data_IF_311028522087
#
_entry.id   IF_311028522087
#
_cell.length_a   1.000
_cell.length_b   1.000
_cell.length_c   1.000
_cell.angle_alpha   90.00
_cell.angle_beta   90.00
_cell.angle_gamma   90.00
#
_symmetry.space_group_name_H-M   'P 1'
#
loop_
_entity.id
_entity.type
_entity.pdbx_description
1 polymer ?
#
# COMPACT_ATOMS: atom_id res chain seq x y z
N UNK A 1 21.29 15.39 -24.44
CA UNK A 1 22.54 14.77 -25.33
C UNK A 1 23.01 13.33 -25.18
N UNK A 2 22.60 12.44 -26.05
CA UNK A 2 23.46 11.17 -25.25
C UNK A 2 24.54 11.21 -26.12
N UNK A 3 25.60 11.13 -25.35
CA UNK A 3 26.80 10.37 -26.26
C UNK A 3 27.81 9.21 -25.50
N UNK A 4 27.71 8.15 -26.73
CA UNK A 4 28.10 6.63 -26.29
C UNK A 4 29.66 7.04 -25.72
N UNK A 5 29.54 5.77 -24.51
CA UNK A 5 30.75 5.33 -24.43
C UNK A 5 31.11 4.05 -24.89
N UNK A 6 31.48 4.06 -25.94
CA UNK A 6 32.23 2.85 -26.96
C UNK A 6 33.12 2.24 -26.30
N UNK A 7 33.83 1.02 -25.58
CA UNK A 7 34.48 0.60 -26.13
C UNK A 7 35.71 0.57 -24.64
N UNK A 8 35.65 0.01 -23.30
CA UNK A 8 35.86 -0.99 -22.10
C UNK A 8 35.31 -2.41 -22.53
N UNK A 9 36.62 -3.29 -22.85
CA UNK A 9 35.62 -4.99 -22.83
C UNK A 9 35.18 -5.22 -21.78
N UNK A 10 34.02 -5.03 -21.48
CA UNK A 10 33.37 -5.55 -20.50
C UNK A 10 33.60 -7.28 -20.11
N UNK A 11 33.99 -7.95 -19.22
CA UNK A 11 33.91 -9.20 -18.68
C UNK A 11 32.70 -9.46 -18.13
N UNK A 12 31.80 -8.84 -18.87
CA UNK A 12 30.01 -9.01 -18.65
C UNK A 12 29.32 -10.48 -19.03
N UNK A 13 30.25 -10.98 -20.30
CA UNK A 13 29.72 -12.54 -20.83
C UNK A 13 30.35 -13.37 -20.72
N UNK A 14 30.16 -14.20 -19.74
CA UNK A 14 29.83 -15.60 -19.40
C UNK A 14 31.22 -16.13 -18.65
N UNK A 15 30.76 -17.08 -18.02
CA UNK A 15 31.53 -17.87 -17.11
C UNK A 15 32.12 -17.38 -15.47
N UNK A 16 31.09 -17.12 -14.78
CA UNK A 16 31.31 -16.86 -13.17
C UNK A 16 29.98 -17.75 -12.24
N UNK A 17 29.95 -19.07 -12.61
CA UNK A 17 28.43 -19.70 -11.88
C UNK A 17 29.45 -20.10 -10.76
N UNK A 18 29.61 -19.25 -9.48
CA UNK A 18 29.62 -19.64 -8.43
C UNK A 18 29.61 -18.19 -7.42
N UNK A 19 28.83 -17.82 -6.55
CA UNK A 19 28.62 -16.57 -5.76
C UNK A 19 29.55 -15.79 -5.37
N UNK A 20 29.73 -14.36 -5.25
CA UNK A 20 30.48 -13.56 -4.54
C UNK A 20 31.68 -13.51 -4.59
N UNK A 21 32.93 -12.47 -5.18
CA UNK A 21 33.71 -12.28 -4.62
C UNK A 21 33.69 -11.00 -3.45
N UNK A 22 33.08 -11.26 -2.32
CA UNK A 22 33.13 -10.56 -1.00
C UNK A 22 34.80 -10.34 -1.03
N UNK A 23 35.35 -9.15 -0.84
CA UNK A 23 36.59 -8.79 -0.61
C UNK A 23 36.30 -7.89 0.32
N UNK A 24 37.08 -8.61 1.41
CA UNK A 24 36.99 -8.05 2.56
C UNK A 24 38.04 -7.28 2.85
N UNK A 25 37.61 -5.35 3.63
CA UNK A 25 38.51 -4.35 3.63
C UNK A 25 38.20 -3.75 5.05
N UNK A 26 38.70 -3.93 6.04
CA UNK A 26 38.47 -3.34 7.06
C UNK A 26 38.81 -1.87 7.30
N UNK A 27 38.30 -0.85 8.09
CA UNK A 27 38.80 0.44 7.81
C UNK A 27 40.06 0.83 8.12
N UNK A 28 41.27 0.14 8.81
CA UNK A 28 41.99 0.40 8.93
C UNK A 28 43.02 -1.09 7.82
N UNK A 29 42.17 -1.67 6.52
CA UNK A 29 42.90 -2.36 5.92
C UNK A 29 43.94 -3.59 6.62
N UNK A 30 43.33 -4.32 7.87
CA UNK A 30 44.06 -4.89 8.89
C UNK A 30 44.09 -6.33 8.07
N UNK A 31 42.83 -6.73 7.37
CA UNK A 31 42.65 -7.87 6.70
C UNK A 31 41.81 -8.03 5.53
N UNK A 32 42.65 -8.14 4.47
CA UNK A 32 42.12 -8.28 2.92
C UNK A 32 42.14 -9.39 2.28
N UNK A 33 41.34 -9.86 1.67
CA UNK A 33 41.59 -10.91 0.67
C UNK A 33 40.62 -10.80 -0.68
N UNK A 34 41.46 -11.19 -1.89
CA UNK A 34 40.72 -10.73 -3.32
C UNK A 34 40.44 -12.63 -3.65
N UNK A 35 39.65 -12.26 -4.24
CA UNK A 35 39.11 -13.51 -5.33
C UNK A 35 39.54 -14.02 -6.53
N UNK A 36 40.08 -12.53 -7.11
CA UNK A 36 40.73 -12.30 -8.44
C UNK A 36 41.89 -11.53 -8.04
N UNK A 37 43.31 -11.17 -8.31
CA UNK A 37 44.38 -10.93 -8.44
C UNK A 37 44.21 -9.69 -8.78
N UNK A 38 44.58 -7.83 -8.17
CA UNK A 38 44.28 -6.67 -8.58
C UNK A 38 43.17 -6.28 -8.33
N UNK A 39 42.02 -7.17 -8.06
CA UNK A 39 40.47 -6.89 -7.69
C UNK A 39 40.37 -6.04 -6.04
N UNK A 40 41.23 -6.03 -5.59
CA UNK A 40 41.61 -5.05 -4.23
C UNK A 40 42.33 -3.66 -4.82
N UNK A 41 41.61 -2.72 -3.94
CA UNK A 41 42.39 -1.10 -4.64
C UNK A 41 43.71 -1.13 -3.54
N UNK A 42 44.50 -0.57 -3.96
CA UNK A 42 45.92 -0.20 -2.99
C UNK A 42 45.63 1.15 -2.22
N UNK A 43 45.85 1.71 -0.90
CA UNK A 43 46.20 2.53 -0.53
C UNK A 43 44.65 3.19 -0.75
N UNK A 44 43.41 3.25 -0.97
CA UNK A 44 42.42 3.65 -1.07
C UNK A 44 41.13 2.73 -1.08
N UNK A 45 40.35 2.95 -0.19
CA UNK A 45 38.91 1.75 0.27
C UNK A 45 37.84 2.13 -0.59
N UNK A 46 38.01 3.44 -1.38
CA UNK A 46 36.73 4.04 -1.86
C UNK A 46 37.26 4.82 -3.40
N UNK A 47 37.92 4.28 -3.99
CA UNK A 47 38.60 5.12 -5.46
C UNK A 47 37.32 5.41 -6.47
N UNK A 48 37.76 6.25 -6.88
CA UNK A 48 36.81 6.69 -7.78
C UNK A 48 36.32 6.04 -9.18
N UNK A 49 37.62 5.34 -9.67
CA UNK A 49 37.50 3.94 -10.72
C UNK A 49 38.09 2.50 -9.89
N UNK A 50 37.19 1.65 -9.23
CA UNK A 50 37.61 1.19 -8.52
C UNK A 50 38.68 -0.14 -9.86
N UNK A 51 39.16 -0.88 -8.88
CA UNK A 51 39.76 -1.88 -10.08
C UNK A 51 38.99 -2.69 -10.73
N UNK A 52 39.28 -3.74 -12.19
CA UNK A 52 38.23 -4.56 -12.75
C UNK A 52 36.89 -3.61 -13.09
N UNK A 53 37.18 -2.49 -13.06
CA UNK A 53 35.33 -1.68 -12.78
C UNK A 53 34.50 -2.24 -11.98
N UNK A 54 35.15 -2.37 -11.08
CA UNK A 54 33.77 -3.19 -9.72
C UNK A 54 33.41 -1.77 -9.10
N UNK A 55 31.87 -2.63 -8.74
CA UNK A 55 31.40 -1.08 -7.89
C UNK A 55 31.74 -1.48 -5.95
N UNK A 56 32.89 -0.27 -5.80
CA UNK A 56 32.80 -0.21 -4.32
C UNK A 56 31.49 -0.09 -3.29
N UNK A 57 31.63 -0.87 -2.65
CA UNK A 57 30.06 -0.73 -1.71
C UNK A 57 30.75 -1.14 -0.02
N UNK A 58 30.32 -0.10 0.87
CA UNK A 58 30.38 -0.36 2.06
C UNK A 58 28.91 -0.98 3.30
N UNK A 59 29.45 -2.36 3.50
CA UNK A 59 28.86 -2.46 4.53
C UNK A 59 29.27 -2.27 6.48
N UNK A 60 28.07 -1.13 6.84
CA UNK A 60 28.02 -0.86 8.23
C UNK A 60 27.99 -2.42 9.33
N UNK A 61 28.41 -2.69 9.89
CA UNK A 61 28.48 -3.44 10.64
C UNK A 61 27.57 -2.83 12.49
N UNK A 62 27.69 -1.52 12.51
CA UNK A 62 27.34 -1.13 13.64
C UNK A 62 26.43 0.30 13.29
N UNK A 63 25.75 0.67 14.39
CA UNK A 63 24.32 1.79 14.00
C UNK A 63 25.75 3.10 13.56
N UNK A 64 24.92 3.82 13.41
CA UNK A 64 25.42 5.45 12.23
C UNK A 64 25.99 6.17 13.61
N UNK A 65 24.83 6.06 14.73
CA UNK A 65 25.45 6.26 16.09
C UNK A 65 26.99 6.03 17.09
N UNK A 66 26.90 4.80 16.72
CA UNK A 66 28.26 4.53 17.29
C UNK A 66 29.29 5.55 17.44
N UNK A 67 30.16 5.18 18.76
CA UNK A 67 31.27 6.42 18.55
C UNK A 67 32.45 5.90 17.44
N UNK A 68 32.95 6.46 16.86
CA UNK A 68 34.09 6.26 15.69
C UNK A 68 35.17 5.24 16.00
N UNK A 69 35.47 4.91 17.24
CA UNK A 69 36.39 3.42 17.58
C UNK A 69 35.63 2.46 17.75
N UNK A 70 34.27 2.32 17.98
CA UNK A 70 33.64 0.81 17.69
C UNK A 70 32.93 1.08 16.19
N UNK A 71 33.03 1.89 15.53
CA UNK A 71 32.63 1.29 14.07
C UNK A 71 32.92 0.57 13.46
N UNK A 72 32.00 -0.92 12.67
CA UNK A 72 33.05 -1.52 12.29
C UNK A 72 32.68 -1.35 11.14
N UNK A 73 32.97 -1.41 9.72
CA UNK A 73 33.03 -1.19 8.70
C UNK A 73 33.85 -2.82 7.83
N UNK A 74 33.12 -2.48 6.73
CA UNK A 74 33.67 -3.60 5.48
C UNK A 74 33.53 -3.13 4.61
N UNK A 75 34.46 -2.77 3.51
CA UNK A 75 34.36 -2.25 2.11
C UNK A 75 34.16 -3.74 1.16
N UNK A 76 33.48 -3.62 0.31
CA UNK A 76 33.67 -4.48 -1.03
C UNK A 76 33.62 -4.13 -2.55
N UNK A 77 33.59 -5.01 -3.34
CA UNK A 77 34.20 -4.70 -4.42
C UNK A 77 33.35 -5.76 -5.66
N UNK A 78 32.40 -5.24 -5.87
CA UNK A 78 31.18 -6.07 -6.73
C UNK A 78 31.38 -5.81 -7.75
N UNK A 79 30.71 -7.93 -8.87
CA UNK A 79 30.69 -6.51 -10.52
C UNK A 79 28.92 -6.42 -10.42
N UNK A 80 28.01 -6.69 -9.36
CA UNK A 80 26.74 -5.94 -9.67
C UNK A 80 26.78 -5.38 -7.90
N UNK A 81 26.02 -4.14 -7.92
CA UNK A 81 25.82 -3.51 -6.37
C UNK A 81 24.23 -4.36 -5.83
N UNK A 82 24.91 -4.45 -4.59
CA UNK A 82 23.35 -4.74 -3.72
C UNK A 82 22.04 -4.20 -4.17
N UNK A 83 21.98 -3.51 -4.81
CA UNK A 83 20.83 -2.47 -4.87
C UNK A 83 20.07 -2.98 -6.93
N UNK A 84 20.90 -3.67 -7.01
CA UNK A 84 20.79 -4.03 -8.62
C UNK A 84 19.42 -5.15 -8.52
N UNK A 85 18.51 -4.41 -8.94
CA UNK A 85 17.10 -5.76 -8.78
C UNK A 85 17.22 -5.56 -10.30
N UNK A 86 16.12 -7.17 -10.84
CA UNK A 86 15.19 -6.91 -12.15
C UNK A 86 13.99 -5.77 -11.91
N UNK A 87 13.55 -4.90 -13.59
CA UNK A 87 12.56 -4.36 -12.97
C UNK A 87 11.30 -5.17 -12.30
N UNK A 88 10.51 -4.36 -11.68
CA UNK A 88 9.39 -5.15 -10.94
C UNK A 88 8.25 -5.81 -11.71
N UNK A 89 7.73 -7.01 -11.60
CA UNK A 89 6.94 -7.44 -12.08
C UNK A 89 5.63 -7.67 -11.13
N UNK A 90 4.50 -7.64 -11.80
CA UNK A 90 3.07 -7.79 -11.23
C UNK A 90 3.41 -9.16 -10.31
N UNK A 91 2.51 -9.05 -8.89
CA UNK A 91 2.99 -10.29 -8.05
C UNK A 91 2.14 -11.10 -8.80
N UNK A 92 2.29 -12.79 -8.68
CA UNK A 92 1.46 -13.37 -8.95
C UNK A 92 0.12 -13.70 -7.94
N UNK A 93 -1.06 -13.96 -8.06
CA UNK A 93 -2.13 -14.18 -7.08
C UNK A 93 -1.93 -15.40 -6.06
N UNK A 94 -1.55 -14.37 -4.80
CA UNK A 94 -1.46 -15.38 -3.85
C UNK A 94 -2.60 -15.89 -3.31
N UNK A 95 -2.39 -17.28 -2.48
CA UNK A 95 -3.75 -17.40 -1.76
C UNK A 95 -4.12 -16.74 -0.51
N UNK A 96 -3.18 -15.35 -0.32
CA UNK A 96 -3.91 -14.90 0.85
C UNK A 96 -4.98 -14.12 0.60
N UNK A 97 -6.17 -14.34 1.52
CA UNK A 97 -6.90 -12.98 0.98
C UNK A 97 -6.71 -11.65 1.29
N UNK A 98 -7.19 -10.61 -0.24
CA UNK A 98 -6.79 -9.35 -0.01
C UNK A 98 -7.99 -9.03 0.51
N UNK A 99 -7.72 -8.57 1.53
CA UNK A 99 -8.35 -8.01 2.95
C UNK A 99 -9.22 -6.65 2.71
N UNK A 100 -8.38 -6.17 1.47
CA UNK A 100 -8.56 -4.04 1.44
C UNK A 100 -10.09 -4.49 0.23
N UNK A 101 -10.19 -5.15 -0.78
CA UNK A 101 -11.23 -5.37 -1.48
C UNK A 101 -11.27 -6.59 -2.05
N UNK A 102 -11.01 -8.28 -2.08
CA UNK A 102 -11.06 -9.35 -2.55
C UNK A 102 -12.17 -10.19 -2.08
N UNK A 103 -13.16 -9.70 -1.41
CA UNK A 103 -14.36 -10.32 -1.12
C UNK A 103 -14.98 -9.89 -2.44
N UNK A 104 -15.79 -11.37 -2.78
CA UNK A 104 -16.79 -11.21 -3.70
C UNK A 104 -18.00 -11.79 -2.90
N UNK A 105 -19.19 -11.35 -3.55
CA UNK A 105 -20.92 -11.49 -3.12
C UNK A 105 -21.75 -11.17 -4.15
N UNK A 106 -23.00 -11.83 -3.96
CA UNK A 106 -24.07 -11.32 -4.56
C UNK A 106 -24.45 -10.42 -4.13
N UNK A 107 -25.22 -9.57 -4.87
CA UNK A 107 -26.82 -8.41 -4.28
C UNK A 107 -27.51 -8.73 -3.01
N UNK A 108 -27.90 -10.13 -3.77
CA UNK A 108 -28.69 -10.91 -2.50
C UNK A 108 -28.56 -11.00 -1.24
N UNK A 109 -27.14 -11.43 -0.78
CA UNK A 109 -26.34 -11.68 -0.03
C UNK A 109 -26.01 -10.54 0.78
N UNK A 110 -25.26 -9.44 -0.05
CA UNK A 110 -24.51 -8.35 0.54
C UNK A 110 -26.26 -7.34 1.38
N UNK A 111 -27.06 -7.52 0.73
CA UNK A 111 -28.23 -6.62 0.98
C UNK A 111 -29.01 -7.51 2.37
N UNK A 112 -28.57 -8.49 2.98
CA UNK A 112 -28.64 -9.32 3.81
C UNK A 112 -27.71 -8.55 5.11
N UNK A 113 -26.56 -7.93 5.17
CA UNK A 113 -25.79 -7.69 5.71
C UNK A 113 -25.81 -6.15 6.16
N UNK A 114 -26.62 -5.69 4.87
CA UNK A 114 -27.19 -4.10 4.78
C UNK A 114 -28.81 -3.83 5.36
N UNK A 115 -29.50 -4.94 5.41
CA UNK A 115 -30.59 -5.50 6.74
C UNK A 115 -30.24 -5.69 7.77
N UNK A 116 -28.93 -6.12 8.46
CA UNK A 116 -28.57 -6.60 9.45
C UNK A 116 -28.13 -5.09 10.33
N UNK A 117 -26.99 -4.21 9.36
CA UNK A 117 -26.54 -3.20 10.04
C UNK A 117 -28.46 -2.32 10.27
N UNK A 118 -28.92 -1.99 9.16
CA UNK A 118 -30.31 -1.09 9.57
C UNK A 118 -30.78 -1.75 10.78
N UNK A 119 -31.16 -2.88 10.84
CA UNK A 119 -32.18 -3.28 11.79
C UNK A 119 -30.81 -3.27 13.16
N UNK A 120 -29.92 -2.54 13.52
CA UNK A 120 -29.18 -2.31 14.23
C UNK A 120 -28.54 -3.63 14.75
N UNK A 121 -28.07 -4.60 14.22
CA UNK A 121 -27.44 -5.67 14.33
C UNK A 121 -28.21 -6.58 14.54
N UNK A 122 -29.38 -6.88 14.05
CA UNK A 122 -30.69 -7.76 13.69
C UNK A 122 -30.79 -7.89 11.98
N UNK A 123 -30.83 -9.48 12.10
CA UNK A 123 -31.17 -9.74 10.91
C UNK A 123 -32.42 -10.93 10.93
N UNK A 124 -33.44 -10.82 10.32
CA UNK A 124 -34.72 -11.71 10.31
C UNK A 124 -35.48 -12.54 11.82
N UNK A 125 -35.20 -11.26 12.82
CA UNK A 125 -35.57 -10.89 14.20
C UNK A 125 -34.27 -11.76 14.68
N UNK A 126 -32.98 -12.26 14.37
CA UNK A 126 -31.98 -12.23 14.88
C UNK A 126 -30.79 -11.81 15.47
N UNK A 127 -30.28 -11.42 16.65
CA UNK A 127 -29.29 -10.90 17.10
C UNK A 127 -28.09 -11.30 16.12
N UNK A 128 -27.28 -10.58 15.69
CA UNK A 128 -26.39 -11.11 14.91
C UNK A 128 -24.59 -10.20 15.46
N UNK A 129 -24.94 -8.38 15.64
CA UNK A 129 -24.38 -8.11 16.15
C UNK A 129 -25.36 -6.92 17.23
N UNK A 130 -24.02 -6.86 18.66
CA UNK A 130 -25.16 -5.97 19.26
C UNK A 130 -25.01 -4.62 18.70
N UNK A 131 -26.27 -3.92 19.47
CA UNK A 131 -26.41 -2.90 18.59
C UNK A 131 -25.18 -1.38 19.11
N UNK A 132 -24.53 -1.73 20.16
CA UNK A 132 -23.22 -1.31 20.52
C UNK A 132 -22.23 -1.30 19.52
N UNK A 133 -21.92 -2.60 19.16
CA UNK A 133 -21.09 -3.04 18.10
C UNK A 133 -21.50 -2.33 16.44
N UNK A 134 -22.26 -2.03 15.70
CA UNK A 134 -22.98 -0.94 15.32
C UNK A 134 -22.51 0.37 15.46
N UNK A 135 -23.04 0.40 16.29
CA UNK A 135 -22.83 2.14 16.92
C UNK A 135 -21.50 2.39 16.73
N UNK A 136 -20.49 1.38 17.49
CA UNK A 136 -19.11 2.04 17.98
C UNK A 136 -18.00 1.85 16.16
N UNK A 137 -18.71 1.14 15.30
CA UNK A 137 -18.46 0.49 13.69
C UNK A 137 -18.77 2.09 13.43
N UNK A 138 -19.57 2.57 13.25
CA UNK A 138 -20.16 3.96 12.78
C UNK A 138 -19.37 5.57 13.20
N UNK A 139 -18.81 5.15 14.35
CA UNK A 139 -18.40 6.10 15.26
C UNK A 139 -17.08 6.71 14.57
N UNK A 140 -17.46 8.33 14.71
CA UNK A 140 -15.98 9.11 13.81
C UNK A 140 -15.09 8.39 14.63
N UNK A 141 -13.59 7.42 13.54
CA UNK A 141 -12.36 7.65 14.28
C UNK A 141 -11.30 8.45 13.93
N UNK A 142 -11.56 9.80 13.31
CA UNK A 142 -11.01 9.94 12.37
C UNK A 142 -11.35 11.92 12.28
N UNK A 143 -11.89 12.34 13.62
CA UNK A 143 -12.46 13.65 13.41
C UNK A 143 -11.95 14.63 12.82
N UNK A 144 -10.73 14.61 12.89
CA UNK A 144 -9.12 15.71 12.85
C UNK A 144 -8.44 15.36 11.26
N UNK A 145 -8.83 14.17 10.82
CA UNK A 145 -8.04 13.72 9.67
C UNK A 145 -8.85 14.63 8.74
N UNK A 146 -8.16 15.00 7.37
CA UNK A 146 -8.20 15.86 6.49
C UNK A 146 -7.97 14.70 5.31
N UNK A 147 -9.07 14.32 3.92
CA UNK A 147 -9.02 13.72 2.96
C UNK A 147 -7.57 14.65 1.87
N UNK A 148 -6.72 14.48 1.95
CA UNK A 148 -6.07 15.37 0.53
C UNK A 148 -5.76 14.44 -0.51
N UNK A 149 -5.46 15.12 -1.84
CA UNK A 149 -5.41 16.44 -1.50
C UNK A 149 -7.31 16.80 -1.34
N UNK A 150 -7.66 17.84 -1.03
CA UNK A 150 -9.18 18.49 -0.13
C UNK A 150 -10.09 18.59 -1.53
N UNK A 151 -9.50 18.81 -2.51
CA UNK A 151 -10.37 19.05 -3.83
C UNK A 151 -10.69 18.05 -4.53
N UNK A 152 -9.61 16.50 -4.37
CA UNK A 152 -10.48 15.48 -5.50
C UNK A 152 -11.06 14.51 -4.32
N UNK A 153 -11.54 15.28 -2.88
CA UNK A 153 -12.36 13.83 -2.77
C UNK A 153 -13.83 13.59 -2.80
N UNK A 154 -13.60 12.84 -3.60
CA UNK A 154 -15.82 12.36 -3.46
C UNK A 154 -16.84 12.72 -2.83
N UNK A 155 -15.89 12.21 -1.11
CA UNK A 155 -17.09 12.60 0.18
C UNK A 155 -16.15 13.83 0.40
N UNK A 156 -16.56 15.02 0.44
CA UNK A 156 -15.76 15.85 1.10
C UNK A 156 -15.77 16.21 2.54
N UNK A 157 -16.54 16.05 2.83
CA UNK A 157 -17.39 15.89 4.64
C UNK A 157 -17.19 14.51 5.07
N UNK A 158 -16.81 13.10 4.23
CA UNK A 158 -16.95 11.99 5.42
C UNK A 158 -15.71 11.69 6.16
N UNK A 159 -15.65 11.03 7.29
CA UNK A 159 -14.72 10.81 8.14
C UNK A 159 -14.83 9.18 8.09
N UNK A 160 -13.81 8.70 8.38
CA UNK A 160 -13.74 7.43 8.96
C UNK A 160 -14.22 6.67 10.01
N UNK A 161 -14.76 5.52 10.06
CA UNK A 161 -14.89 4.61 11.20
C UNK A 161 -14.52 3.51 11.05
N UNK A 162 -14.99 2.52 11.58
CA UNK A 162 -14.37 1.26 11.65
C UNK A 162 -14.63 0.35 10.46
N UNK A 163 -13.91 0.86 9.31
CA UNK A 163 -14.18 -0.04 7.88
C UNK A 163 -15.50 0.54 7.30
N UNK A 164 -15.80 1.62 7.35
CA UNK A 164 -16.60 2.16 6.62
C UNK A 164 -16.68 3.80 6.81
N UNK A 165 -17.19 4.53 5.41
CA UNK A 165 -16.80 5.78 5.57
C UNK A 165 -18.60 6.51 6.37
N UNK A 166 -18.08 7.68 6.75
CA UNK A 166 -19.37 8.30 7.21
C UNK A 166 -19.80 9.39 6.57
N UNK A 167 -20.70 9.77 5.65
CA UNK A 167 -20.88 10.45 4.69
C UNK A 167 -21.60 11.83 5.71
N UNK A 168 -22.53 12.04 6.44
CA UNK A 168 -23.23 12.70 6.67
C UNK A 168 -23.84 12.62 8.09
N UNK A 169 -23.72 13.48 8.65
CA UNK A 169 -23.74 13.86 10.25
C UNK A 169 -25.05 14.32 10.63
N UNK A 170 -25.52 13.72 12.13
CA UNK A 170 -26.91 14.68 12.55
C UNK A 170 -26.12 16.37 13.37
N UNK A 171 -26.86 16.38 14.48
CA UNK A 171 -26.34 17.93 14.81
C UNK A 171 -25.98 17.94 16.16
N UNK A 172 -25.51 16.21 16.48
CA UNK A 172 -24.86 16.14 17.69
C UNK A 172 -23.40 15.56 17.19
N UNK A 173 -23.23 15.67 15.93
CA UNK A 173 -22.02 14.58 15.12
C UNK A 173 -21.95 13.53 15.07
N UNK A 174 -23.00 12.28 14.97
CA UNK A 174 -23.00 11.32 15.01
C UNK A 174 -23.39 10.87 13.56
N UNK A 175 -22.97 9.77 13.13
CA UNK A 175 -22.93 9.29 11.64
C UNK A 175 -24.37 9.11 11.71
N UNK A 176 -24.92 9.33 10.28
CA UNK A 176 -26.43 9.03 9.91
C UNK A 176 -26.32 8.24 8.39
N UNK A 177 -25.30 8.36 7.91
CA UNK A 177 -25.31 7.90 6.60
C UNK A 177 -23.50 6.78 6.52
N UNK A 178 -23.79 5.84 6.57
CA UNK A 178 -22.33 5.41 6.79
C UNK A 178 -22.69 4.19 5.40
N UNK A 179 -21.12 3.97 4.75
CA UNK A 179 -21.40 3.56 3.32
C UNK A 179 -19.78 2.87 2.84
N UNK A 180 -19.63 2.35 1.92
CA UNK A 180 -18.04 1.41 1.66
C UNK A 180 -18.01 1.81 0.44
N UNK A 181 -17.02 2.79 -0.30
CA UNK A 181 -17.11 2.93 -1.54
C UNK A 181 -15.89 2.29 -2.27
N UNK A 182 -16.07 1.20 -2.94
CA UNK A 182 -15.10 0.52 -3.96
C UNK A 182 -14.50 1.08 -5.38
N UNK A 183 -13.36 0.93 -5.24
CA UNK A 183 -12.59 1.64 -6.30
C UNK A 183 -13.27 0.78 -7.95
N UNK A 184 -13.72 -0.07 -7.55
CA UNK A 184 -13.97 -1.11 -8.81
C UNK A 184 -15.37 -0.80 -8.59
N UNK A 185 -16.47 -0.35 -8.19
CA UNK A 185 -17.42 -0.02 -8.68
C UNK A 185 -18.89 -0.45 -7.61
N UNK A 186 -18.19 -1.09 -6.57
CA UNK A 186 -19.04 -1.21 -5.26
C UNK A 186 -19.59 -0.07 -4.44
N UNK A 187 -20.42 0.38 -4.28
CA UNK A 187 -21.47 1.01 -3.44
C UNK A 187 -23.00 0.58 -2.61
N UNK A 188 -22.40 0.22 -1.41
CA UNK A 188 -23.33 0.15 -0.44
C UNK A 188 -23.62 1.37 0.51
N UNK A 189 -24.41 1.81 1.04
CA UNK A 189 -24.82 2.18 1.96
C UNK A 189 -25.76 1.97 2.76
N UNK A 190 -26.12 2.75 4.48
CA UNK A 190 -27.63 2.52 5.19
C UNK A 190 -27.25 4.15 5.58
N UNK A 191 -28.49 4.45 5.72
CA UNK A 191 -29.30 5.72 6.55
C UNK A 191 -29.94 4.76 7.69
N UNK A 192 -29.18 5.24 8.73
CA UNK A 192 -29.78 5.26 10.45
C UNK A 192 -30.99 5.33 10.38
N UNK A 193 -31.16 6.67 10.36
CA UNK A 193 -32.49 7.06 10.62
C UNK A 193 -33.50 6.57 10.10
N UNK A 194 -33.55 6.47 8.55
CA UNK A 194 -34.90 6.01 8.18
C UNK A 194 -34.30 4.63 7.97
N UNK A 195 -33.55 3.63 8.20
CA UNK A 195 -33.42 2.35 8.17
C UNK A 195 -33.42 2.32 6.86
N UNK A 196 -33.63 3.06 5.61
CA UNK A 196 -33.19 2.74 4.25
C UNK A 196 -31.37 2.24 3.90
N UNK A 197 -31.83 1.32 2.83
CA UNK A 197 -30.15 1.28 2.27
C UNK A 197 -30.11 0.58 0.75
N UNK A 198 -28.99 0.85 0.54
CA UNK A 198 -29.00 0.45 -0.97
C UNK A 198 -27.67 0.22 -1.45
N UNK A 199 -27.55 -0.69 -2.41
CA UNK A 199 -26.06 -1.36 -3.25
C UNK A 199 -25.90 -1.16 -4.53
N UNK A 200 -25.28 -0.35 -5.14
CA UNK A 200 -24.84 -0.63 -6.49
C UNK A 200 -23.49 -1.03 -6.77
N UNK A 201 -23.75 -2.16 -8.00
CA UNK A 201 -22.65 -2.84 -8.60
C UNK A 201 -22.41 -2.06 -9.76
N UNK A 202 -21.58 -2.19 -10.27
CA UNK A 202 -20.62 -1.25 -11.62
C UNK A 202 -20.06 -2.27 -11.79
N UNK A 203 -20.36 -2.79 -13.13
CA UNK A 203 -19.67 -4.03 -13.96
C UNK A 203 -18.46 -2.81 -14.61
N UNK A 204 -17.49 -2.58 -13.93
CA UNK A 204 -16.30 -1.52 -14.63
C UNK A 204 -15.13 -1.94 -13.71
N UNK A 205 -13.90 -1.95 -14.48
CA UNK A 205 -12.78 -2.69 -13.65
C UNK A 205 -11.57 -1.68 -13.84
N UNK A 206 -11.87 -0.69 -14.15
CA UNK A 206 -10.71 0.34 -13.84
C UNK A 206 -10.89 1.49 -13.12
N UNK A 207 -12.23 2.33 -13.28
CA UNK A 207 -12.78 3.30 -12.49
C UNK A 207 -13.87 3.41 -12.36
N UNK A 208 -14.57 3.35 -11.19
CA UNK A 208 -16.40 3.29 -11.23
C UNK A 208 -16.43 4.59 -10.70
N UNK A 209 -15.36 5.75 -10.37
CA UNK A 209 -15.87 7.31 -9.73
C UNK A 209 -16.04 8.36 -11.11
N UNK A 210 -15.60 7.55 -12.71
CA UNK A 210 -15.91 8.15 -13.42
C UNK A 210 -17.56 8.13 -13.80
N UNK A 211 -18.41 7.73 -13.00
CA UNK A 211 -20.00 7.71 -12.94
C UNK A 211 -20.93 7.92 -11.75
N UNK A 212 -19.71 8.70 -10.88
CA UNK A 212 -20.51 8.91 -9.93
C UNK A 212 -21.53 10.29 -9.64
N UNK A 213 -21.50 10.83 -10.28
CA UNK A 213 -22.75 11.48 -10.59
C UNK A 213 -23.76 10.33 -10.78
N UNK A 214 -23.62 9.71 -11.35
CA UNK A 214 -25.02 8.78 -11.47
C UNK A 214 -25.19 7.85 -10.37
N UNK A 215 -24.69 7.52 -9.95
CA UNK A 215 -24.41 6.43 -8.21
C UNK A 215 -25.01 7.10 -7.50
N UNK A 216 -24.85 8.57 -7.46
CA UNK A 216 -25.28 9.84 -6.10
C UNK A 216 -26.53 9.57 -7.03
N UNK A 217 -27.12 9.79 -8.01
CA UNK A 217 -29.04 10.00 -8.59
C UNK A 217 -29.52 9.42 -8.13
N UNK A 218 -28.79 7.65 -7.88
CA UNK A 218 -29.72 6.50 -7.48
C UNK A 218 -29.99 6.45 -6.25
N UNK A 219 -28.80 6.84 -5.44
CA UNK A 219 -28.82 6.74 -3.74
C UNK A 219 -29.90 8.02 -3.28
N UNK A 220 -30.20 9.35 -4.40
CA UNK A 220 -31.08 10.53 -3.91
C UNK A 220 -32.08 9.93 -3.96
N UNK A 221 -32.45 9.03 -5.27
CA UNK A 221 -33.71 8.83 -5.44
C UNK A 221 -34.27 7.78 -4.44
N UNK A 222 -33.70 6.49 -3.58
CA UNK A 222 -33.82 5.92 -3.06
C UNK A 222 -33.65 6.28 -1.58
N UNK A 223 -33.30 7.41 -1.12
CA UNK A 223 -33.21 8.06 -0.10
C UNK A 223 -34.38 9.39 0.14
N UNK A 224 -34.84 9.57 -0.77
CA UNK A 224 -35.82 10.99 -0.71
C UNK A 224 -37.01 10.08 -1.52
N UNK A 225 -37.24 8.80 -1.83
CA UNK A 225 -38.82 8.37 -1.86
C UNK A 225 -39.28 7.67 -0.93
N UNK A 226 -40.01 8.67 0.04
CA UNK A 226 -41.70 7.92 0.77
C UNK A 226 -42.10 9.37 1.26
N UNK A 227 -42.83 10.28 0.09
CA UNK A 227 -43.80 11.09 0.19
C UNK A 227 -44.67 10.67 -0.40
N UNK A 228 -45.04 9.68 -1.28
CA UNK A 228 -46.35 9.62 -1.65
C UNK A 228 -47.21 8.60 -1.34
#
# INVERSE_FOLDING_TARGET
MLRAWHEGQLIANRQFAAPLAIILADGLLRFRSEAVEGALPIGHNSPQKPPLGLYAEKLSGTAFTAPRHDNKQTWLYRVLPSCAHPPYQPAAETRNPLLQGGAISTADDYVRFLEMLAGKGIYKGSRVLSEQAVTEMMRDQTPAAKMLPTNAALLESAHYGLGNWCETWDVQGRCTRSSSIGAFGTYPWVDLPTGRFGLVFINRQTDAFAVWPEILAVQAEVTSGSDK
#
